data_IF_353726391553
#
_entry.id   IF_353726391553
#
_cell.length_a   1.000
_cell.length_b   1.000
_cell.length_c   1.000
_cell.angle_alpha   90.00
_cell.angle_beta   90.00
_cell.angle_gamma   90.00
#
_symmetry.space_group_name_H-M   'P 1'
#
loop_
_entity.id
_entity.type
_entity.pdbx_description
1 polymer ?
#
# COMPACT_ATOMS: atom_id res chain seq x y z
N UNK A 1 18.08 18.40 11.19
CA UNK A 1 16.56 18.80 11.60
C UNK A 1 15.66 18.10 10.14
N UNK A 2 14.71 16.76 10.81
CA UNK A 2 14.01 16.58 9.68
C UNK A 2 13.50 17.62 8.96
N UNK A 3 12.88 17.27 7.83
CA UNK A 3 11.89 18.15 7.27
C UNK A 3 10.56 17.68 7.20
N UNK A 4 9.52 18.45 8.31
CA UNK A 4 8.26 18.65 8.60
C UNK A 4 7.64 18.87 6.94
N UNK A 5 7.03 17.64 6.60
CA UNK A 5 5.90 18.05 5.19
C UNK A 5 4.69 18.87 5.80
N UNK A 6 4.11 19.31 5.39
CA UNK A 6 2.83 20.18 5.57
C UNK A 6 1.83 19.20 5.25
N UNK A 7 1.94 18.48 4.01
CA UNK A 7 1.19 17.03 3.54
C UNK A 7 1.73 15.42 3.39
N UNK A 8 1.77 14.61 3.46
CA UNK A 8 2.59 13.69 2.64
C UNK A 8 1.40 13.06 1.78
N UNK A 9 1.31 12.82 0.52
CA UNK A 9 0.72 11.62 -0.07
C UNK A 9 0.82 10.28 0.23
N UNK A 10 0.08 9.41 0.32
CA UNK A 10 0.82 7.80 -0.34
C UNK A 10 -0.33 6.95 -1.08
N UNK A 11 0.71 6.99 -1.89
CA UNK A 11 -0.17 6.13 -3.42
C UNK A 11 -0.07 6.78 -4.61
N UNK A 12 0.71 5.79 -5.48
CA UNK A 12 0.86 6.55 -6.46
C UNK A 12 -0.14 6.49 -7.89
N UNK A 13 -1.36 6.25 -7.36
CA UNK A 13 -2.30 6.13 -7.97
C UNK A 13 -2.88 7.60 -8.84
N UNK A 14 -3.84 7.42 -9.52
CA UNK A 14 -4.88 8.64 -9.87
C UNK A 14 -5.38 9.36 -8.78
N UNK A 15 -5.59 9.25 -7.61
CA UNK A 15 -6.19 9.42 -6.40
C UNK A 15 -5.11 10.44 -6.00
N UNK A 16 -3.89 9.60 -6.05
CA UNK A 16 -2.76 10.62 -5.32
C UNK A 16 -2.30 11.81 -6.21
N UNK A 17 -2.00 11.12 -7.60
CA UNK A 17 -1.28 12.31 -8.80
C UNK A 17 -2.68 13.79 -8.26
N UNK A 18 -4.19 13.49 -8.28
CA UNK A 18 -4.78 14.73 -8.20
C UNK A 18 -4.88 15.11 -6.79
N UNK A 19 -4.44 14.81 -5.44
CA UNK A 19 -4.40 15.16 -4.58
C UNK A 19 -2.48 15.87 -4.49
N UNK A 20 -1.83 15.61 -4.99
CA UNK A 20 -0.62 16.01 -4.92
C UNK A 20 -0.25 17.25 -6.26
N UNK A 21 -1.14 17.35 -7.22
CA UNK A 21 -1.16 18.50 -8.22
C UNK A 21 -1.94 19.61 -7.56
N UNK A 22 -3.19 19.23 -6.23
CA UNK A 22 -3.96 20.14 -6.09
C UNK A 22 -3.37 20.89 -4.69
N UNK A 23 -2.68 20.16 -3.88
CA UNK A 23 -1.64 20.70 -2.90
C UNK A 23 -0.74 21.57 -3.39
N UNK A 24 0.17 21.12 -4.76
CA UNK A 24 0.74 22.18 -5.36
C UNK A 24 0.49 23.31 -6.01
N UNK A 25 -0.67 23.07 -6.22
CA UNK A 25 -1.60 24.44 -6.72
C UNK A 25 -1.55 25.34 -5.42
N UNK A 26 -1.80 24.92 -4.44
CA UNK A 26 -2.04 24.81 -3.01
C UNK A 26 -1.17 25.68 -2.08
N UNK A 27 0.40 25.60 -3.02
CA UNK A 27 1.22 25.84 -2.13
C UNK A 27 1.72 25.36 -1.18
N UNK A 28 1.25 23.89 -0.95
CA UNK A 28 1.69 23.53 0.35
C UNK A 28 3.17 22.15 -0.20
N UNK A 29 3.97 22.34 1.13
CA UNK A 29 5.27 21.81 1.36
C UNK A 29 4.77 19.98 0.93
N UNK A 30 4.14 19.54 -0.27
CA UNK A 30 3.79 18.26 -0.10
C UNK A 30 4.84 17.71 -0.91
N UNK A 31 5.23 16.18 0.21
CA UNK A 31 6.27 15.11 -0.58
C UNK A 31 4.70 14.08 -0.92
N UNK A 32 5.04 13.10 -2.36
CA UNK A 32 4.15 12.20 -2.90
C UNK A 32 5.13 11.16 -2.50
N UNK A 33 4.53 10.03 -2.23
CA UNK A 33 4.97 9.19 -2.08
C UNK A 33 4.39 7.30 -2.63
N UNK A 34 5.15 6.92 -2.98
CA UNK A 34 4.16 5.39 -3.56
C UNK A 34 5.14 4.31 -3.71
N UNK A 35 5.02 3.06 -4.27
CA UNK A 35 5.83 2.03 -5.04
C UNK A 35 5.96 2.30 -6.09
N UNK A 36 4.76 2.53 -7.52
CA UNK A 36 5.12 2.51 -8.34
C UNK A 36 3.96 3.80 -8.71
N UNK A 37 4.56 4.28 -10.04
CA UNK A 37 4.01 5.61 -10.70
C UNK A 37 2.79 5.46 -11.63
N UNK A 38 1.64 5.35 -11.40
CA UNK A 38 0.47 4.97 -12.10
C UNK A 38 0.56 3.43 -12.59
N UNK A 39 0.26 2.59 -11.09
CA UNK A 39 0.80 0.98 -11.29
C UNK A 39 -0.23 0.45 -12.21
N UNK A 40 0.49 -0.82 -12.42
CA UNK A 40 -0.52 -1.31 -13.63
C UNK A 40 -1.41 -1.75 -13.61
N UNK A 41 -2.64 -1.45 -12.98
CA UNK A 41 -3.92 -2.01 -13.15
C UNK A 41 -4.36 -0.58 -13.92
N UNK A 42 -3.94 0.66 -14.07
CA UNK A 42 -4.07 1.71 -15.02
C UNK A 42 -3.42 1.29 -16.28
N UNK A 43 -2.07 1.41 -16.44
CA UNK A 43 -1.09 0.64 -17.72
C UNK A 43 -2.20 0.07 -18.81
N UNK A 44 -2.41 -0.93 -17.50
CA UNK A 44 -3.64 -2.86 -18.44
C UNK A 44 -4.56 -2.58 -18.91
N UNK A 45 -5.67 -1.20 -18.79
CA UNK A 45 -6.30 -0.96 -19.05
C UNK A 45 -6.57 -1.05 -20.87
N UNK A 46 -7.45 -1.64 -21.50
CA UNK A 46 -7.08 -1.85 -22.87
C UNK A 46 -8.09 -0.70 -23.90
N UNK A 47 -8.91 0.08 -22.83
CA UNK A 47 -9.39 1.01 -23.36
C UNK A 47 -9.98 1.74 -22.11
N UNK A 48 -9.91 3.04 -21.83
CA UNK A 48 -10.45 3.91 -20.95
C UNK A 48 -11.65 4.70 -21.53
N UNK A 49 -12.96 4.72 -21.19
CA UNK A 49 -13.97 4.72 -22.13
C UNK A 49 -14.64 5.63 -20.97
N UNK A 50 -14.61 5.66 -19.45
CA UNK A 50 -15.17 6.18 -18.28
C UNK A 50 -14.59 7.41 -17.65
N UNK A 51 -13.45 7.99 -18.61
CA UNK A 51 -12.90 9.34 -18.03
C UNK A 51 -12.91 10.57 -18.92
N UNK A 52 -13.54 11.65 -18.45
CA UNK A 52 -14.15 12.16 -19.32
C UNK A 52 -12.86 13.07 -20.22
N UNK A 53 -12.70 13.44 -21.48
CA UNK A 53 -12.02 14.26 -22.41
C UNK A 53 -10.48 12.53 -22.45
N UNK A 54 -10.80 12.04 -21.99
CA UNK A 54 -9.86 10.65 -22.12
C UNK A 54 -10.17 9.66 -22.83
N UNK A 55 -9.10 9.59 -24.23
CA UNK A 55 -9.52 8.58 -25.03
C UNK A 55 -8.47 7.80 -25.81
N UNK A 56 -8.27 6.58 -25.64
CA UNK A 56 -7.20 5.51 -25.76
C UNK A 56 -6.81 4.72 -24.79
N UNK A 57 -6.39 3.47 -24.50
CA UNK A 57 -6.10 2.50 -23.49
C UNK A 57 -5.17 3.17 -22.47
N UNK A 58 -4.82 2.12 -21.34
CA UNK A 58 -4.50 2.82 -20.00
C UNK A 58 -2.87 3.28 -20.20
N UNK A 59 -2.50 2.82 -20.85
CA UNK A 59 -0.70 3.37 -21.45
C UNK A 59 -0.80 4.65 -21.96
N UNK A 60 -1.59 5.25 -22.81
CA UNK A 60 -1.91 6.54 -23.04
C UNK A 60 -2.36 7.10 -21.99
N UNK A 61 -2.87 6.97 -21.19
CA UNK A 61 -3.58 7.91 -20.26
C UNK A 61 -2.70 7.54 -19.07
N UNK A 62 -1.77 6.65 -18.81
CA UNK A 62 -0.47 7.26 -17.86
C UNK A 62 0.48 8.25 -18.65
N UNK A 63 0.79 7.95 -19.95
CA UNK A 63 1.77 8.99 -20.41
C UNK A 63 1.56 10.57 -20.33
N UNK A 64 -0.22 11.09 -20.56
CA UNK A 64 -0.72 12.10 -19.92
C UNK A 64 -0.81 12.33 -19.25
N UNK A 65 -0.43 11.95 -17.65
CA UNK A 65 -0.85 12.44 -16.42
C UNK A 65 0.89 12.23 -16.70
N UNK A 66 1.99 11.57 -17.16
CA UNK A 66 3.15 11.86 -16.61
C UNK A 66 3.86 13.46 -17.50
N UNK A 67 3.51 13.90 -19.11
CA UNK A 67 3.19 15.24 -18.98
C UNK A 67 2.72 15.91 -18.59
N UNK A 68 1.87 16.09 -18.39
CA UNK A 68 1.09 17.04 -17.18
C UNK A 68 2.06 17.42 -15.86
N UNK A 69 2.49 16.07 -15.12
CA UNK A 69 3.53 15.97 -14.01
C UNK A 69 4.59 16.25 -14.22
N UNK A 70 5.30 16.12 -15.89
CA UNK A 70 6.50 16.98 -15.86
C UNK A 70 5.92 18.68 -16.56
N UNK A 71 5.34 19.09 -16.78
CA UNK A 71 4.66 20.36 -17.31
C UNK A 71 4.70 21.17 -15.95
N UNK A 72 3.56 20.45 -14.66
CA UNK A 72 3.84 21.39 -13.11
C UNK A 72 4.75 20.62 -12.46
N UNK A 73 5.99 20.50 -12.85
CA UNK A 73 7.09 19.64 -12.35
C UNK A 73 6.53 18.98 -10.49
N UNK A 74 5.78 18.23 -10.86
CA UNK A 74 5.27 17.33 -9.67
C UNK A 74 5.98 15.91 -10.23
N UNK A 75 6.45 15.38 -9.65
CA UNK A 75 7.37 13.97 -8.98
C UNK A 75 7.01 12.91 -7.95
N UNK A 76 6.61 12.16 -8.28
CA UNK A 76 6.55 10.77 -7.57
C UNK A 76 7.90 10.68 -6.51
N UNK A 77 8.06 10.45 -5.63
CA UNK A 77 9.20 10.05 -4.48
C UNK A 77 9.07 8.13 -4.21
N UNK A 78 9.91 7.49 -5.09
CA UNK A 78 9.60 6.09 -5.05
C UNK A 78 10.22 5.55 -3.87
N UNK A 79 8.70 5.40 -3.06
CA UNK A 79 9.18 4.50 -1.71
C UNK A 79 7.73 4.02 -1.50
N UNK A 80 8.12 2.94 -0.82
CA UNK A 80 6.99 1.71 0.12
C UNK A 80 6.61 2.60 1.54
N UNK A 81 5.01 2.80 1.74
CA UNK A 81 5.19 3.07 3.21
C UNK A 81 4.73 1.74 3.97
N UNK A 82 5.41 1.71 4.79
CA UNK A 82 5.05 0.45 5.34
C UNK A 82 4.57 0.50 7.03
N UNK A 83 4.76 2.26 7.38
CA UNK A 83 3.78 2.17 8.49
C UNK A 83 3.30 3.45 8.61
N UNK A 84 2.51 3.76 9.24
CA UNK A 84 1.88 5.73 9.66
C UNK A 84 1.35 5.75 11.04
N UNK A 85 2.21 6.25 11.50
CA UNK A 85 1.88 6.56 13.04
C UNK A 85 1.53 7.61 13.49
N UNK A 86 0.14 7.68 14.05
CA UNK A 86 -0.87 9.16 14.43
C UNK A 86 -0.03 9.86 15.20
N UNK A 87 -0.14 11.63 15.57
CA UNK A 87 0.53 12.47 16.31
C UNK A 87 0.67 13.67 15.91
N UNK A 88 1.19 14.26 16.55
CA UNK A 88 1.35 15.53 15.81
C UNK A 88 2.94 16.54 15.88
N UNK A 89 3.63 16.18 14.69
CA UNK A 89 3.15 15.44 13.44
C UNK A 89 3.10 13.98 13.68
N UNK A 90 2.21 13.53 12.13
CA UNK A 90 2.51 12.38 11.73
C UNK A 90 4.03 11.23 11.48
N UNK A 91 4.16 10.11 11.56
CA UNK A 91 4.94 9.57 11.38
C UNK A 91 5.31 8.45 10.51
N UNK A 92 5.57 8.45 8.98
CA UNK A 92 5.45 7.74 8.07
C UNK A 92 7.36 7.30 8.05
N UNK A 93 7.40 5.37 8.01
CA UNK A 93 8.36 4.86 7.43
C UNK A 93 8.25 4.17 6.28
N UNK A 94 9.20 4.10 5.60
CA UNK A 94 9.70 3.43 4.48
C UNK A 94 10.60 2.84 4.30
N UNK A 95 10.73 1.68 4.43
CA UNK A 95 12.66 0.80 5.25
C UNK A 95 12.73 1.63 6.30
N UNK A 96 14.05 1.60 5.78
CA UNK A 96 15.10 2.79 6.87
C UNK A 96 14.85 3.92 7.00
N UNK A 97 13.94 4.79 5.65
CA UNK A 97 13.61 6.39 5.89
C UNK A 97 12.41 6.39 6.58
N UNK A 98 12.61 7.66 7.51
CA UNK A 98 11.43 7.99 8.22
C UNK A 98 11.35 9.45 8.12
N UNK A 99 10.12 9.73 7.73
CA UNK A 99 9.35 11.12 7.03
C UNK A 99 8.31 11.76 8.27
N UNK A 100 8.10 13.02 8.01
CA UNK A 100 7.21 13.54 9.18
C UNK A 100 6.03 14.48 8.54
N UNK A 101 4.91 14.78 8.92
CA UNK A 101 3.92 15.04 7.94
C UNK A 101 2.87 15.75 9.33
N UNK A 102 2.58 17.20 9.03
CA UNK A 102 1.55 17.69 9.89
C UNK A 102 -0.51 16.93 9.23
N UNK A 103 -0.58 16.86 7.92
CA UNK A 103 -1.69 15.77 7.40
C UNK A 103 -1.00 14.97 6.66
N UNK A 104 -2.00 13.72 6.68
CA UNK A 104 -1.89 12.79 5.58
C UNK A 104 -2.88 12.72 5.16
N UNK A 105 -2.87 12.18 3.38
CA UNK A 105 -4.03 11.82 2.38
C UNK A 105 -3.10 9.99 2.89
N UNK A 106 -3.94 9.07 2.80
CA UNK A 106 -4.18 7.56 1.97
C UNK A 106 -4.53 7.51 0.83
N UNK A 107 -4.10 7.12 -0.11
CA UNK A 107 -4.39 6.88 -1.44
C UNK A 107 -4.47 5.56 -2.59
N UNK A 108 -3.49 4.66 -1.75
CA UNK A 108 -2.75 3.40 -1.31
C UNK A 108 -3.60 2.23 -2.75
N UNK A 109 -5.52 2.67 -2.92
CA UNK A 109 -5.92 2.03 -4.03
C UNK A 109 -6.10 0.41 -2.65
N UNK A 110 -7.20 0.04 -3.28
CA UNK A 110 -6.77 -1.88 -3.20
C UNK A 110 -6.32 -2.80 -4.12
N UNK A 111 -5.43 -3.66 -3.19
CA UNK A 111 -5.10 -4.73 -3.72
C UNK A 111 -6.08 -6.00 -3.54
N UNK A 112 -6.73 -6.51 -4.87
CA UNK A 112 -7.07 -7.88 -4.34
C UNK A 112 -6.96 -9.16 -4.77
N UNK A 113 -5.48 -8.69 -5.36
CA UNK A 113 -4.41 -9.99 -5.75
C UNK A 113 -4.45 -10.56 -4.59
N UNK A 114 -5.16 -12.29 -4.46
CA UNK A 114 -4.64 -12.94 -3.40
C UNK A 114 -4.98 -13.03 -2.04
N UNK A 115 -6.29 -12.28 -2.03
CA UNK A 115 -6.75 -12.22 -0.63
C UNK A 115 -7.02 -14.29 0.33
N UNK A 116 -6.41 -15.06 1.26
CA UNK A 116 -6.26 -15.79 1.67
C UNK A 116 -7.42 -15.97 2.51
N UNK A 117 -7.77 -16.92 2.52
CA UNK A 117 -8.91 -16.62 3.78
C UNK A 117 -7.78 -16.76 5.11
N UNK A 118 -8.39 -16.20 6.71
CA UNK A 118 -7.44 -16.05 7.97
C UNK A 118 -6.75 -14.82 7.45
N UNK A 119 -5.86 -14.18 6.62
CA UNK A 119 -4.97 -13.32 6.28
C UNK A 119 -5.52 -12.45 7.25
N UNK A 120 -6.04 -12.07 7.07
CA UNK A 120 -6.98 -10.38 7.50
C UNK A 120 -7.06 -10.49 9.75
N UNK A 121 -7.64 -11.87 9.65
CA UNK A 121 -7.70 -12.27 11.09
C UNK A 121 -6.54 -12.88 11.91
N UNK A 122 -5.69 -13.16 11.13
CA UNK A 122 -4.22 -13.47 11.65
C UNK A 122 -3.14 -12.11 11.53
N UNK A 123 -3.15 -11.21 11.26
CA UNK A 123 -2.61 -9.97 11.28
C UNK A 123 -2.26 -10.03 13.07
N UNK A 124 -1.02 -9.57 12.61
CA UNK A 124 0.03 -9.35 14.06
C UNK A 124 -0.12 -10.67 15.03
N UNK A 125 -0.76 -11.66 14.35
CA UNK A 125 -0.80 -12.80 15.51
C UNK A 125 -0.02 -14.19 14.39
N UNK A 126 0.93 -13.58 13.74
CA UNK A 126 1.52 -14.65 12.81
C UNK A 126 1.50 -14.17 10.99
N UNK A 127 0.55 -13.19 10.74
CA UNK A 127 0.40 -12.49 9.37
C UNK A 127 1.45 -11.71 9.93
N UNK A 128 2.28 -11.09 8.70
CA UNK A 128 2.59 -9.81 8.57
C UNK A 128 2.52 -9.53 7.29
N UNK A 129 2.98 -7.62 6.68
CA UNK A 129 3.24 -7.38 5.36
C UNK A 129 4.16 -6.52 5.48
N UNK A 130 5.13 -6.33 6.56
CA UNK A 130 6.22 -5.93 6.21
C UNK A 130 7.51 -6.78 6.83
N UNK A 131 8.03 -7.39 6.03
CA UNK A 131 9.13 -7.91 6.15
C UNK A 131 10.75 -7.84 6.98
N UNK A 132 10.82 -6.40 6.09
CA UNK A 132 11.78 -5.91 7.03
C UNK A 132 11.64 -5.62 8.60
N UNK A 133 10.61 -5.04 9.32
CA UNK A 133 9.75 -4.70 10.23
C UNK A 133 10.06 -5.91 11.33
N UNK A 134 8.97 -7.43 11.00
CA UNK A 134 8.66 -8.45 11.83
C UNK A 134 9.78 -9.45 11.70
N UNK A 135 10.34 -9.42 10.11
CA UNK A 135 11.22 -10.91 9.80
C UNK A 135 11.91 -11.52 11.07
N UNK A 136 12.77 -10.21 11.91
CA UNK A 136 13.57 -10.86 12.81
C UNK A 136 13.26 -11.22 13.93
N UNK A 137 11.83 -11.65 13.99
CA UNK A 137 11.33 -11.85 15.20
C UNK A 137 10.49 -13.41 14.64
N UNK A 138 11.31 -14.00 13.54
CA UNK A 138 10.92 -15.39 12.88
C UNK A 138 12.47 -15.89 12.73
N UNK A 139 13.38 -15.35 13.76
CA UNK A 139 14.33 -16.31 13.49
C UNK A 139 14.38 -17.86 14.12
N UNK A 140 15.09 -18.67 12.83
CA UNK A 140 15.15 -20.02 13.45
C UNK A 140 13.85 -20.72 12.76
N UNK A 141 12.46 -20.39 12.60
CA UNK A 141 11.53 -20.78 12.12
C UNK A 141 10.96 -21.09 11.12
N UNK A 142 10.13 -21.92 10.74
CA UNK A 142 9.39 -22.19 8.95
C UNK A 142 8.53 -20.94 9.28
N UNK A 143 8.58 -20.22 7.63
CA UNK A 143 7.85 -19.20 7.64
C UNK A 143 7.33 -19.61 5.92
N UNK A 144 6.08 -18.92 5.83
CA UNK A 144 5.86 -18.64 4.17
C UNK A 144 5.88 -17.07 3.93
N UNK A 145 6.17 -16.95 2.06
CA UNK A 145 6.31 -15.76 1.59
C UNK A 145 5.15 -15.83 0.75
N UNK A 146 4.40 -15.01 0.71
CA UNK A 146 3.42 -15.15 -0.14
C UNK A 146 3.45 -13.58 -1.10
N UNK A 147 4.06 -13.93 -2.61
CA UNK A 147 4.76 -12.61 -3.48
C UNK A 147 3.72 -12.59 -4.58
N UNK A 148 3.08 -11.32 -3.98
CA UNK A 148 2.38 -10.91 -5.51
C UNK A 148 2.92 -10.44 -6.75
N UNK A 149 4.50 -10.44 -6.17
CA UNK A 149 5.22 -9.69 -7.69
C UNK A 149 6.38 -9.95 -7.86
N UNK A 150 7.69 -10.31 -9.03
CA UNK A 150 8.78 -10.39 -8.59
C UNK A 150 9.55 -9.42 -8.27
N UNK A 151 9.08 -8.52 -7.92
CA UNK A 151 10.10 -7.18 -7.16
C UNK A 151 10.43 -7.89 -5.62
N UNK A 152 9.26 -8.32 -4.81
CA UNK A 152 9.51 -8.90 -3.94
C UNK A 152 10.03 -9.95 -3.55
N UNK A 153 10.66 -10.38 -4.34
CA UNK A 153 12.68 -11.20 -4.22
C UNK A 153 13.48 -11.04 -3.15
N UNK A 154 13.26 -9.87 -2.99
CA UNK A 154 14.50 -9.66 -2.30
C UNK A 154 14.46 -9.79 -1.07
N UNK A 155 12.49 -8.97 -0.90
CA UNK A 155 12.26 -8.96 0.43
C UNK A 155 12.37 -10.53 1.28
N UNK A 156 11.45 -11.57 0.34
CA UNK A 156 12.03 -13.00 0.59
C UNK A 156 13.74 -13.80 0.87
N UNK A 157 14.37 -13.68 0.26
CA UNK A 157 15.93 -13.07 0.43
C UNK A 157 15.92 -12.94 1.92
N UNK A 158 15.93 -11.98 2.18
CA UNK A 158 15.99 -11.01 3.80
C UNK A 158 15.48 -11.41 4.54
N UNK A 159 14.03 -12.36 4.61
CA UNK A 159 13.68 -12.93 5.22
C UNK A 159 14.35 -14.37 5.38
N UNK A 160 15.28 -15.16 4.36
CA UNK A 160 15.83 -15.91 4.28
C UNK A 160 17.11 -15.77 5.46
N UNK A 161 17.59 -15.04 5.54
CA UNK A 161 18.74 -14.21 6.65
C UNK A 161 18.31 -14.83 7.82
N UNK A 162 16.94 -14.72 8.21
CA UNK A 162 16.23 -14.76 9.27
C UNK A 162 15.88 -16.54 9.86
N UNK A 163 14.88 -16.78 8.88
CA UNK A 163 14.46 -17.99 9.30
C UNK A 163 15.48 -19.61 8.56
N UNK A 164 14.99 -20.35 9.42
CA UNK A 164 15.22 -21.54 9.24
C UNK A 164 15.04 -21.92 7.83
N UNK A 165 13.82 -21.96 7.51
CA UNK A 165 12.98 -22.53 5.73
C UNK A 165 12.08 -21.23 5.68
N UNK A 166 11.81 -21.04 4.12
CA UNK A 166 11.19 -19.59 3.49
C UNK A 166 10.52 -20.50 2.26
N UNK A 167 8.93 -21.26 2.80
CA UNK A 167 8.13 -21.08 1.33
C UNK A 167 8.13 -19.89 0.67
N UNK A 168 8.24 -20.02 -0.30
CA UNK A 168 8.26 -18.76 -1.52
C UNK A 168 7.00 -19.11 -2.36
N UNK A 169 5.67 -18.52 -2.09
CA UNK A 169 4.96 -18.68 -2.77
C UNK A 169 4.47 -17.82 -3.96
N UNK A 170 5.19 -17.59 -5.02
CA UNK A 170 5.04 -16.77 -6.56
C UNK A 170 3.86 -16.97 -7.14
N UNK A 171 3.47 -16.38 -6.82
CA UNK A 171 2.00 -15.93 -7.43
C UNK A 171 2.49 -15.22 -9.48
N UNK A 172 3.50 -15.44 -10.03
CA UNK A 172 4.31 -15.01 -10.92
C UNK A 172 4.64 -16.22 -11.36
N UNK A 173 5.35 -16.48 -12.82
CA UNK A 173 6.23 -17.67 -13.47
C UNK A 173 7.47 -16.57 -12.99
N UNK A 174 8.46 -18.39 -13.21
CA UNK A 174 9.85 -18.11 -13.55
C UNK A 174 10.40 -17.64 -12.39
N UNK A 175 10.55 -17.66 -10.75
CA UNK A 175 10.74 -17.45 -9.67
C UNK A 175 12.21 -17.70 -9.61
N UNK A 176 13.02 -16.86 -9.19
CA UNK A 176 14.60 -17.61 -8.78
C UNK A 176 15.03 -16.55 -7.51
N UNK A 177 15.63 -17.17 -6.85
CA UNK A 177 16.02 -17.27 -5.86
C UNK A 177 17.61 -17.94 -5.66
N UNK A 178 18.35 -17.09 -4.64
CA UNK A 178 19.72 -17.18 -4.25
C UNK A 178 20.03 -18.11 -3.29
N UNK A 179 19.35 -17.59 -1.96
CA UNK A 179 19.21 -18.44 -0.68
C UNK A 179 18.45 -19.82 -0.99
N UNK A 180 19.57 -20.78 -0.45
CA UNK A 180 19.11 -22.20 -0.81
C UNK A 180 18.03 -22.58 0.38
N UNK A 181 17.68 -21.84 1.23
CA UNK A 181 16.67 -21.99 2.56
C UNK A 181 15.21 -21.63 1.94
N UNK A 182 15.04 -21.29 0.70
CA UNK A 182 13.82 -20.99 0.09
C UNK A 182 13.20 -22.00 -0.82
N UNK A 183 12.24 -22.83 -0.09
CA UNK A 183 10.96 -23.51 -1.09
C UNK A 183 10.59 -22.78 -1.82
N UNK A 184 10.40 -22.83 -3.43
CA UNK A 184 9.68 -21.96 -4.36
C UNK A 184 8.13 -23.10 -4.83
N UNK A 185 7.16 -22.58 -4.20
CA UNK A 185 5.62 -23.27 -4.50
C UNK A 185 5.05 -21.68 -5.90
N UNK A 186 4.67 -22.31 -6.65
CA UNK A 186 3.62 -22.09 -7.83
C UNK A 186 2.09 -22.29 -7.65
N UNK A 187 1.94 -22.23 -6.39
CA UNK A 187 0.11 -21.95 -6.28
C UNK A 187 0.07 -20.42 -5.28
N UNK A 188 -1.39 -20.42 -4.97
CA UNK A 188 -2.23 -19.82 -4.13
C UNK A 188 -2.67 -20.10 -3.18
N UNK A 189 -1.66 -20.50 -1.81
CA UNK A 189 -2.58 -20.45 -0.84
C UNK A 189 -4.44 -20.61 -0.47
N UNK A 190 -4.78 -21.22 -0.10
CA UNK A 190 -6.27 -21.82 -0.03
C UNK A 190 -6.77 -20.48 1.44
N UNK A 191 -6.10 -20.66 2.67
CA UNK A 191 -6.29 -20.47 4.11
C UNK A 191 -5.00 -20.33 5.16
N UNK A 192 -5.12 -19.27 6.16
CA UNK A 192 -4.32 -19.50 7.54
C UNK A 192 -5.35 -19.86 8.11
N UNK A 193 -4.76 -21.11 9.07
CA UNK A 193 -5.17 -20.89 10.29
C UNK A 193 -4.08 -21.34 11.49
N UNK A 194 -5.02 -21.42 12.33
CA UNK A 194 -4.45 -21.80 13.89
C UNK A 194 -5.26 -21.28 14.66
N UNK A 195 -4.46 -21.37 15.83
CA UNK A 195 -5.42 -21.25 17.24
C UNK A 195 -5.29 -19.57 17.78
N UNK A 196 -4.50 -18.98 18.45
CA UNK A 196 -4.02 -17.92 19.20
C UNK A 196 -3.08 -17.25 18.12
N UNK A 197 -3.23 -17.85 17.37
CA UNK A 197 -1.33 -17.38 16.35
C UNK A 197 -1.30 -18.72 15.37
N UNK A 198 -1.40 -17.97 13.95
CA UNK A 198 -0.47 -18.78 12.84
C UNK A 198 0.03 -20.51 13.24
N UNK A 199 -0.59 -21.40 12.68
CA UNK A 199 0.18 -22.94 13.16
C UNK A 199 0.13 -23.29 11.76
N UNK A 200 -0.52 -23.09 10.52
CA UNK A 200 -0.13 -23.18 8.84
C UNK A 200 -0.92 -23.27 8.23
N UNK A 201 -0.73 -23.12 6.74
CA UNK A 201 -1.36 -22.72 5.73
C UNK A 201 -1.97 -23.84 5.02
N UNK A 202 -3.24 -23.66 4.53
CA UNK A 202 -3.91 -24.91 3.55
C UNK A 202 -3.61 -24.12 2.14
N UNK A 203 -3.10 -25.49 1.73
CA UNK A 203 -3.03 -25.39 0.05
C UNK A 203 -3.82 -26.67 -0.66
N UNK A 204 -3.89 -26.82 -1.88
CA UNK A 204 -4.80 -27.24 -2.50
C UNK A 204 -4.43 -28.94 -2.44
N UNK A 205 -3.33 -29.30 -2.09
CA UNK A 205 -3.01 -30.47 -2.00
C UNK A 205 -2.77 -30.89 -0.37
N UNK A 206 -2.84 -30.26 0.74
CA UNK A 206 -3.07 -30.51 1.61
C UNK A 206 -2.77 -29.28 2.75
N UNK A 207 -1.78 -29.36 3.99
CA UNK A 207 -1.58 -28.41 4.80
C UNK A 207 0.29 -28.16 5.49
N UNK A 208 0.43 -27.12 5.22
CA UNK A 208 1.80 -26.86 5.69
C UNK A 208 1.98 -25.76 6.82
N UNK A 209 2.71 -27.24 7.76
CA UNK A 209 3.25 -26.32 9.28
C UNK A 209 4.04 -25.41 8.67
N UNK A 210 3.65 -23.72 9.39
CA UNK A 210 4.70 -22.75 9.49
C UNK A 210 4.03 -22.05 10.64
N UNK A 211 4.98 -20.85 11.36
CA UNK A 211 5.20 -20.60 12.62
C UNK A 211 4.98 -19.10 11.95
N UNK A 212 5.15 -18.75 10.61
CA UNK A 212 4.44 -16.97 9.88
C UNK A 212 4.14 -16.96 8.51
N UNK A 213 3.34 -15.87 8.54
CA UNK A 213 3.26 -15.89 6.99
C UNK A 213 3.39 -14.30 6.52
N UNK A 214 4.23 -13.86 5.37
CA UNK A 214 4.50 -12.75 5.14
C UNK A 214 3.59 -12.12 3.38
N UNK A 215 2.81 -11.72 3.53
CA UNK A 215 1.78 -11.54 2.22
C UNK A 215 2.95 -9.98 1.59
N UNK A 216 3.64 -10.54 0.77
CA UNK A 216 4.39 -9.36 0.48
C UNK A 216 3.64 -8.92 -0.84
N UNK A 217 2.83 -7.91 -1.16
CA UNK A 217 2.07 -7.24 -1.61
C UNK A 217 2.00 -5.78 -1.62
N UNK A 218 1.49 -5.12 -2.91
CA UNK A 218 1.66 -3.72 -3.32
C UNK A 218 1.02 -2.92 -2.22
N UNK A 219 -0.24 -3.45 -1.48
CA UNK A 219 -0.63 -2.56 -1.02
C UNK A 219 -1.32 -3.49 0.30
N UNK A 220 -0.63 -2.93 1.41
CA UNK A 220 -0.94 -3.62 2.87
C UNK A 220 -2.79 -3.24 2.94
N UNK A 221 -3.64 -3.87 3.69
CA UNK A 221 -4.45 -3.22 4.61
C UNK A 221 -4.44 -1.70 4.80
N UNK A 222 -5.71 -0.66 4.73
CA UNK A 222 -5.40 0.32 5.87
C UNK A 222 -4.96 0.18 6.83
N UNK A 223 -5.90 -0.62 7.33
CA UNK A 223 -6.10 -0.91 8.85
C UNK A 223 -4.29 -1.73 9.56
N UNK A 224 -3.52 -2.33 8.53
CA UNK A 224 -2.56 -2.84 9.26
C UNK A 224 -1.38 -1.52 8.87
N UNK A 225 -1.60 -0.44 8.06
CA UNK A 225 -1.08 0.90 7.64
C UNK A 225 -1.16 1.71 8.83
N UNK A 226 -2.44 1.71 8.85
CA UNK A 226 -2.45 2.90 10.30
C UNK A 226 -3.23 2.41 11.01
N UNK A 227 -2.33 2.31 12.79
CA UNK A 227 -3.53 2.21 13.96
C UNK A 227 -4.08 3.11 14.36
N UNK A 228 -5.61 2.23 14.70
CA UNK A 228 -6.61 2.86 15.06
C UNK A 228 -7.33 3.25 14.11
N UNK A 229 -7.11 2.93 12.56
CA UNK A 229 -8.13 3.38 11.44
C UNK A 229 -9.15 2.68 11.82
N UNK A 230 -10.27 3.41 11.21
CA UNK A 230 -11.44 2.36 10.68
C UNK A 230 -11.64 2.34 9.78
N UNK A 231 -12.12 0.88 9.31
CA UNK A 231 -12.38 0.11 8.18
C UNK A 231 -13.66 -0.45 8.10
N UNK A 232 -14.50 -0.06 7.22
CA UNK A 232 -15.78 -0.92 7.22
C UNK A 232 -15.81 -1.81 5.65
N UNK A 233 -15.88 -3.38 5.68
CA UNK A 233 -15.85 -3.88 4.33
C UNK A 233 -14.26 -4.20 4.09
N UNK A 234 -13.44 -3.64 4.22
CA UNK A 234 -12.17 -3.63 4.54
C UNK A 234 -11.48 -2.29 3.55
N UNK A 235 -12.85 -1.54 3.42
CA UNK A 235 -12.37 0.27 2.68
C UNK A 235 -12.44 1.53 3.90
N UNK A 236 -11.42 2.12 4.08
CA UNK A 236 -11.59 3.10 4.83
C UNK A 236 -12.60 4.12 4.80
N UNK A 237 -13.01 3.96 6.04
CA UNK A 237 -14.81 4.86 6.56
C UNK A 237 -14.11 6.51 6.27
N UNK A 238 -14.56 7.24 5.65
CA UNK A 238 -14.61 8.43 4.95
C UNK A 238 -16.12 9.11 5.61
N UNK A 239 -15.43 10.41 5.57
CA UNK A 239 -16.61 11.43 5.79
C UNK A 239 -16.82 12.02 4.29
N UNK A 240 -17.95 13.06 3.31
CA UNK A 240 -17.81 13.52 2.35
C UNK A 240 -17.02 14.17 1.95
N UNK A 241 -16.14 14.84 3.22
CA UNK A 241 -14.43 15.68 2.71
C UNK A 241 -13.38 14.78 2.76
N UNK A 242 -13.76 13.42 2.58
CA UNK A 242 -12.60 12.63 2.81
C UNK A 242 -11.85 12.58 4.22
N UNK A 243 -12.62 12.62 5.60
CA UNK A 243 -11.52 12.93 6.71
C UNK A 243 -11.80 11.32 7.07
N UNK A 244 -10.96 10.72 7.67
CA UNK A 244 -11.19 10.31 8.57
C UNK A 244 -11.25 9.75 10.12
N UNK A 245 -11.80 8.63 10.50
CA UNK A 245 -12.02 8.99 12.19
C UNK A 245 -10.17 9.78 13.05
N UNK A 246 -9.15 9.36 12.25
CA UNK A 246 -8.14 10.21 13.07
C UNK A 246 -8.07 11.64 12.42
N UNK A 247 -7.80 12.45 13.13
CA UNK A 247 -7.58 13.72 12.52
C UNK A 247 -6.39 14.04 12.03
N UNK A 248 -6.44 14.78 11.12
CA UNK A 248 -5.50 15.10 9.98
C UNK A 248 -5.19 14.31 9.04
N UNK A 249 -5.65 12.87 9.29
CA UNK A 249 -5.39 11.33 7.94
C UNK A 249 -6.91 11.64 7.51
N UNK A 250 -6.32 11.64 6.20
CA UNK A 250 -7.35 11.54 5.16
C UNK A 250 -7.61 10.39 4.16
N UNK A 251 -8.67 9.91 3.17
CA UNK A 251 -8.50 8.86 2.64
C UNK A 251 -9.15 9.14 0.81
N UNK A 252 -8.35 8.75 0.08
CA UNK A 252 -9.11 8.67 -1.03
C UNK A 252 -8.50 8.07 -2.31
N UNK A 253 -9.79 7.44 -2.95
CA UNK A 253 -9.57 6.88 -3.96
C UNK A 253 -9.97 5.25 -4.02
N UNK A 254 -9.69 4.12 -4.50
CA UNK A 254 -10.50 2.82 -3.92
C UNK A 254 -10.09 2.21 -2.59
N UNK A 255 -9.54 3.25 -2.25
CA UNK A 255 -8.83 2.78 -0.64
C UNK A 255 -10.23 2.86 0.36
N UNK A 256 -11.45 4.05 -0.28
CA UNK A 256 -12.64 5.02 0.50
C UNK A 256 -13.65 3.48 -0.42
N UNK A 257 -13.27 2.74 -0.88
CA UNK A 257 -14.16 1.43 -1.17
C UNK A 257 -14.99 1.93 -2.60
N UNK A 258 -16.07 1.19 -2.90
CA UNK A 258 -16.40 1.11 -4.45
C UNK A 258 -17.14 2.77 -4.35
N UNK A 259 -17.39 2.67 -5.73
CA UNK A 259 -17.03 2.30 -7.23
C UNK A 259 -15.44 2.47 -7.56
N UNK A 260 -14.89 1.35 -8.41
CA UNK A 260 -13.65 1.59 -8.48
C UNK A 260 -13.36 2.26 -9.67
N UNK A 261 -13.27 3.71 -10.02
CA UNK A 261 -12.99 4.20 -11.04
C UNK A 261 -12.26 5.02 -11.19
N UNK A 262 -11.22 5.20 -12.48
CA UNK A 262 -10.23 6.57 -12.36
C UNK A 262 -11.19 7.92 -12.01
N UNK A 263 -12.26 8.44 -12.68
CA UNK A 263 -12.65 9.87 -12.35
C UNK A 263 -13.43 10.13 -10.50
N UNK A 264 -13.74 8.81 -10.00
CA UNK A 264 -14.40 8.73 -8.50
C UNK A 264 -12.95 9.13 -7.83
N UNK A 265 -12.02 8.49 -8.03
CA UNK A 265 -10.92 8.61 -7.39
C UNK A 265 -10.14 9.80 -7.82
N UNK A 266 -9.89 10.48 -8.92
CA UNK A 266 -8.95 11.71 -9.04
C UNK A 266 -10.28 12.77 -7.97
N UNK A 267 -11.56 12.79 -8.02
CA UNK A 267 -12.42 13.72 -7.73
C UNK A 267 -12.19 13.55 -6.11
N UNK A 268 -12.03 12.28 -5.25
CA UNK A 268 -11.96 12.00 -4.19
C UNK A 268 -10.08 12.50 -3.79
N UNK A 269 -9.52 12.46 -4.57
CA UNK A 269 -8.02 13.10 -4.42
C UNK A 269 -8.00 14.66 -4.30
N UNK A 270 -8.67 15.51 -5.14
CA UNK A 270 -9.13 16.44 -4.45
C UNK A 270 -9.71 16.86 -3.61
N UNK A 271 -10.88 16.69 -3.39
CA UNK A 271 -11.79 16.65 -1.63
C UNK A 271 -10.53 16.36 -0.53
N UNK A 272 -9.82 15.29 -0.42
CA UNK A 272 -9.02 15.35 0.34
C UNK A 272 -7.75 16.15 0.52
N UNK A 273 -7.23 16.32 -0.81
CA UNK A 273 -6.44 17.78 -0.58
C UNK A 273 -7.15 18.77 0.04
N UNK A 274 -8.19 19.51 -0.49
CA UNK A 274 -8.32 20.87 -0.19
C UNK A 274 -9.07 20.65 1.95
N UNK A 275 -9.48 19.52 1.65
CA UNK A 275 -9.57 19.19 3.33
C UNK A 275 -8.66 19.03 4.24
N UNK A 276 -7.74 18.36 3.80
CA UNK A 276 -5.96 18.21 4.41
C UNK A 276 -5.38 20.59 4.55
N UNK A 277 -6.24 20.90 3.20
CA UNK A 277 -5.16 22.41 3.39
C UNK A 277 -6.11 22.62 4.44
N UNK A 278 -7.72 23.04 4.65
CA UNK A 278 -8.58 23.43 5.76
C UNK A 278 -7.90 22.86 7.39
N UNK A 279 -7.58 21.67 7.27
CA UNK A 279 -6.91 21.63 8.41
C UNK A 279 -5.71 22.17 9.08
N UNK A 280 -4.86 22.74 7.85
CA UNK A 280 -3.52 22.60 8.26
C UNK A 280 -3.94 24.46 8.52
N UNK A 281 -4.79 25.24 7.68
CA UNK A 281 -5.09 26.72 8.18
C UNK A 281 -5.58 26.85 9.39
N UNK A 282 -6.52 25.74 10.09
CA UNK A 282 -7.35 25.92 11.81
C UNK A 282 -5.95 25.50 12.32
N UNK A 283 -4.70 25.12 12.26
CA UNK A 283 -4.21 24.41 13.35
C UNK A 283 -2.80 25.56 12.92
N UNK A 284 -2.96 26.40 12.41
CA UNK A 284 -1.92 27.71 12.11
C UNK A 284 -1.65 28.59 13.31
N UNK A 285 -1.64 27.92 14.72
CA UNK A 285 -1.86 28.79 16.21
C UNK A 285 -0.55 28.33 16.78
#
# INVERSE_FOLDING_TARGET
MQTIYDVIVVGGGIAGYSAALTLHSLKRNTLWLGADLLGEKLRAAEYVRNYPAMLGNGALFAARIEEQMKHEGISLTRARVDGIYAGEPFTLTAGEQVFSARAVILATGVETAGAVKGEESFLGRGVSYCAVCDGALYRGKTIAAVLSDRKFAEEAEYLAGFAREVHAFCLYPDASFHAANIVVHYEKPRAVEGGMRVEKLLLKGGELPVDGVFFLKNAAPPAALVGGLEVEGGAVKVGRDMSTNLRGLFAAGDVTGRPYQYAKAAGEGLVAAYSAHAFLQENRA
#
